data_IF_833534248766
#
_entry.id   IF_833534248766
#
_cell.length_a   1.000
_cell.length_b   1.000
_cell.length_c   1.000
_cell.angle_alpha   90.00
_cell.angle_beta   90.00
_cell.angle_gamma   90.00
#
_symmetry.space_group_name_H-M   'P 1'
#
loop_
_entity.id
_entity.type
_entity.pdbx_description
1 polymer ?
#
# COMPACT_ATOMS: atom_id res chain seq x y z
N UNK A 1 14.53 21.08 9.28
CA UNK A 1 15.56 19.60 8.82
C UNK A 1 15.30 19.49 7.10
N UNK A 2 16.38 19.65 6.97
CA UNK A 2 16.84 19.47 5.00
C UNK A 2 17.16 17.99 5.19
N UNK A 3 16.01 17.40 4.67
CA UNK A 3 16.34 15.89 4.30
C UNK A 3 17.68 15.90 3.23
N UNK A 4 18.44 15.19 3.49
CA UNK A 4 19.80 14.65 2.65
C UNK A 4 19.57 14.23 1.77
N UNK A 5 19.64 14.90 0.63
CA UNK A 5 19.80 14.42 -0.43
C UNK A 5 20.31 13.07 -0.86
N UNK A 6 19.57 12.07 -1.66
CA UNK A 6 19.64 11.11 -2.18
C UNK A 6 21.81 10.67 -2.26
N UNK A 7 21.76 10.05 -1.53
CA UNK A 7 23.55 9.75 -1.82
C UNK A 7 23.96 9.26 -3.57
N UNK A 8 24.32 10.14 -4.33
CA UNK A 8 24.60 9.54 -5.97
C UNK A 8 24.25 7.93 -5.93
N UNK A 9 24.95 7.37 -4.97
CA UNK A 9 25.30 6.00 -4.97
C UNK A 9 24.25 4.66 -4.67
N UNK A 10 22.97 5.33 -4.54
CA UNK A 10 22.12 4.08 -3.90
C UNK A 10 21.56 3.53 -5.22
N UNK A 11 21.82 2.55 -5.31
CA UNK A 11 21.22 1.21 -6.46
C UNK A 11 19.98 1.47 -6.28
N UNK A 12 19.26 1.75 -7.58
CA UNK A 12 17.97 1.46 -7.53
C UNK A 12 17.39 0.01 -7.20
N UNK A 13 16.18 -0.35 -6.21
CA UNK A 13 15.52 -1.68 -6.38
C UNK A 13 14.89 -2.18 -7.49
N UNK A 14 14.94 -3.49 -7.96
CA UNK A 14 14.70 -4.23 -9.03
C UNK A 14 12.93 -3.71 -8.81
N UNK A 15 12.53 -4.34 -9.95
CA UNK A 15 11.01 -4.27 -9.85
C UNK A 15 10.14 -5.32 -9.88
N UNK A 16 11.23 -6.60 -9.09
CA UNK A 16 10.68 -8.19 -8.69
C UNK A 16 10.70 -7.59 -7.05
N UNK A 17 11.71 -7.09 -6.68
CA UNK A 17 12.04 -6.93 -5.12
C UNK A 17 11.05 -5.98 -4.79
N UNK A 18 10.43 -4.83 -5.33
CA UNK A 18 8.90 -4.20 -4.71
C UNK A 18 8.05 -5.20 -5.16
N UNK A 19 8.09 -5.81 -6.23
CA UNK A 19 6.71 -6.62 -5.81
C UNK A 19 7.01 -7.58 -5.03
N UNK A 20 8.26 -8.24 -5.02
CA UNK A 20 8.09 -9.32 -3.63
C UNK A 20 7.73 -8.63 -2.43
N UNK A 21 7.96 -7.30 -2.19
CA UNK A 21 7.61 -6.53 -1.05
C UNK A 21 6.24 -6.62 -0.68
N UNK A 22 5.72 -6.07 -1.86
CA UNK A 22 3.87 -5.78 -1.79
C UNK A 22 3.02 -6.99 -2.00
N UNK A 23 3.77 -8.54 -2.19
CA UNK A 23 3.24 -9.35 -2.27
C UNK A 23 3.25 -9.99 -0.96
N UNK A 24 4.46 -10.36 -0.06
CA UNK A 24 4.46 -10.26 1.19
C UNK A 24 3.25 -9.47 2.25
N UNK A 25 3.21 -7.95 2.35
CA UNK A 25 2.27 -7.25 2.54
C UNK A 25 0.46 -7.32 1.93
N UNK A 26 0.76 -7.72 1.02
CA UNK A 26 -0.68 -8.20 0.05
C UNK A 26 -1.29 -9.25 1.02
N UNK A 27 -0.40 -10.62 1.40
CA UNK A 27 -0.66 -11.89 2.49
C UNK A 27 -1.20 -11.34 3.59
N UNK A 28 -0.40 -10.44 4.68
CA UNK A 28 -0.66 -9.89 5.48
C UNK A 28 -1.78 -9.25 5.95
N UNK A 29 -1.98 -8.20 4.98
CA UNK A 29 -3.33 -7.32 4.60
C UNK A 29 -4.78 -8.17 4.33
N UNK A 30 -3.80 -9.41 3.30
CA UNK A 30 -5.48 -10.78 2.60
C UNK A 30 -5.76 -11.53 3.97
N UNK A 31 -5.31 -11.69 5.24
CA UNK A 31 -4.86 -12.35 6.02
C UNK A 31 -6.50 -11.34 7.03
N UNK A 32 -5.94 -10.16 7.49
CA UNK A 32 -6.39 -9.53 8.10
C UNK A 32 -8.06 -8.94 7.57
N UNK A 33 -8.15 -8.58 6.19
CA UNK A 33 -9.66 -8.56 5.52
C UNK A 33 -10.21 -9.82 5.82
N UNK A 34 -9.44 -10.54 5.53
CA UNK A 34 -10.04 -11.86 5.78
C UNK A 34 -11.03 -12.38 6.58
N UNK A 35 -10.30 -12.36 8.45
CA UNK A 35 -10.67 -12.32 9.75
C UNK A 35 -11.84 -11.37 9.50
N UNK A 36 -11.63 -10.07 9.72
CA UNK A 36 -12.49 -9.14 9.76
C UNK A 36 -13.94 -9.29 8.60
N UNK A 37 -13.23 -9.95 7.52
CA UNK A 37 -14.40 -10.25 6.74
C UNK A 37 -15.84 -11.28 7.61
N UNK A 38 -15.04 -12.09 7.82
CA UNK A 38 -15.84 -13.71 8.79
C UNK A 38 -16.42 -12.91 9.99
N UNK A 39 -15.24 -12.25 10.76
CA UNK A 39 -16.30 -11.50 12.26
C UNK A 39 -17.43 -10.88 12.05
N UNK A 40 -17.33 -9.42 10.66
CA UNK A 40 -18.68 -8.95 10.68
C UNK A 40 -19.58 -9.69 9.62
N UNK A 41 -19.19 -10.76 8.93
CA UNK A 41 -20.32 -11.26 8.51
C UNK A 41 -21.39 -12.01 9.59
N UNK A 42 -20.51 -12.74 10.39
CA UNK A 42 -21.39 -13.61 11.33
C UNK A 42 -21.94 -12.39 12.68
N UNK A 43 -21.54 -11.59 12.57
CA UNK A 43 -21.86 -10.14 13.53
C UNK A 43 -22.96 -9.87 12.85
N UNK A 44 -23.09 -9.51 11.80
CA UNK A 44 -24.56 -8.93 10.59
C UNK A 44 -25.58 -10.33 10.65
N UNK A 45 -25.35 -11.61 10.70
CA UNK A 45 -26.01 -12.84 10.29
C UNK A 45 -27.08 -12.49 11.77
N UNK A 46 -25.95 -12.27 12.75
CA UNK A 46 -26.74 -12.61 14.20
C UNK A 46 -27.62 -11.38 14.84
N UNK A 47 -27.14 -10.00 13.86
CA UNK A 47 -28.45 -8.78 14.43
C UNK A 47 -29.50 -9.17 13.07
N UNK A 48 -29.63 -9.96 12.35
CA UNK A 48 -30.29 -10.09 11.21
C UNK A 48 -30.57 -8.75 9.90
N UNK A 49 -29.07 -8.34 10.31
CA UNK A 49 -28.40 -7.17 8.78
C UNK A 49 -27.96 -8.11 7.71
N UNK A 50 -27.80 -9.66 7.53
CA UNK A 50 -27.05 -10.26 6.87
C UNK A 50 -27.22 -9.61 5.04
N UNK A 51 -28.66 -9.29 4.51
CA UNK A 51 -28.75 -9.17 3.94
C UNK A 51 -28.98 -7.50 3.02
N UNK A 52 -28.06 -6.57 4.05
CA UNK A 52 -28.61 -4.90 3.99
C UNK A 52 -27.51 -5.18 2.85
N UNK A 53 -27.32 -3.94 1.76
CA UNK A 53 -26.37 -4.12 0.56
C UNK A 53 -26.63 -4.95 -0.45
N UNK A 54 -27.55 -6.34 -0.07
CA UNK A 54 -27.68 -7.31 -1.17
C UNK A 54 -26.59 -8.68 -0.18
N UNK A 55 -26.05 -8.35 1.03
CA UNK A 55 -25.19 -9.16 1.64
C UNK A 55 -23.69 -8.87 1.17
N UNK A 56 -23.50 -7.60 0.82
CA UNK A 56 -22.38 -7.02 0.58
C UNK A 56 -21.84 -5.95 1.95
N UNK A 57 -22.46 -5.62 2.79
CA UNK A 57 -22.11 -5.08 3.69
C UNK A 57 -21.08 -5.25 4.81
N UNK A 58 -20.22 -6.43 4.84
CA UNK A 58 -19.44 -6.87 5.55
C UNK A 58 -18.39 -7.06 4.86
N UNK A 59 -18.24 -6.94 3.61
CA UNK A 59 -17.08 -6.93 2.57
C UNK A 59 -16.75 -5.56 2.31
N UNK A 60 -17.39 -4.98 1.79
CA UNK A 60 -17.50 -2.87 2.21
C UNK A 60 -17.15 -2.86 3.33
N UNK A 61 -16.98 -3.08 4.38
CA UNK A 61 -16.43 -2.38 5.68
C UNK A 61 -15.24 -3.42 5.64
N UNK A 62 -15.16 -4.28 5.43
CA UNK A 62 -13.98 -4.91 5.72
C UNK A 62 -12.65 -4.67 4.89
N UNK A 63 -13.11 -4.17 3.60
CA UNK A 63 -12.27 -3.86 2.42
C UNK A 63 -11.87 -2.56 3.33
N UNK A 64 -12.71 -1.57 3.39
CA UNK A 64 -12.70 -0.18 4.08
C UNK A 64 -11.99 0.00 5.24
N UNK A 65 -11.74 -0.97 6.21
CA UNK A 65 -11.14 -1.26 7.51
C UNK A 65 -9.44 -1.44 6.94
N UNK A 66 -9.61 -2.58 6.30
CA UNK A 66 -8.16 -3.51 6.17
C UNK A 66 -7.23 -2.34 5.07
N UNK A 67 -8.11 -1.72 4.44
CA UNK A 67 -7.49 -0.86 3.07
C UNK A 67 -6.55 0.38 3.75
N UNK A 68 -7.96 0.79 4.60
CA UNK A 68 -7.15 2.08 5.68
C UNK A 68 -6.06 1.87 6.77
N UNK A 69 -6.19 0.58 7.07
CA UNK A 69 -5.20 0.05 8.41
C UNK A 69 -4.03 0.10 7.43
N UNK A 70 -4.06 -0.71 6.00
CA UNK A 70 -2.78 -0.65 5.06
C UNK A 70 -2.22 0.34 4.82
N UNK A 71 -2.73 1.21 4.71
CA UNK A 71 -2.74 3.05 4.18
C UNK A 71 -2.14 3.75 5.29
N UNK A 72 -2.49 3.49 6.52
CA UNK A 72 -1.94 4.20 7.69
C UNK A 72 -0.86 3.51 8.38
N UNK A 73 -0.59 1.88 8.26
CA UNK A 73 0.93 1.19 8.34
C UNK A 73 1.91 1.71 7.48
N UNK A 74 1.91 1.75 5.85
CA UNK A 74 2.71 2.20 4.99
C UNK A 74 2.83 3.68 5.30
N UNK A 75 2.20 4.51 6.03
CA UNK A 75 2.18 5.65 6.29
C UNK A 75 3.68 5.90 7.23
N UNK A 76 2.80 5.46 8.44
CA UNK A 76 3.44 4.87 9.70
C UNK A 76 5.16 4.25 9.67
N UNK A 77 5.22 3.30 9.24
CA UNK A 77 6.28 2.20 8.87
C UNK A 77 7.44 2.99 8.15
N UNK A 78 6.99 4.18 7.25
CA UNK A 78 8.13 5.00 6.44
C UNK A 78 8.21 5.92 6.69
N UNK A 79 7.80 6.49 7.75
CA UNK A 79 7.89 8.13 8.38
C UNK A 79 8.98 7.28 9.60
N UNK A 80 8.48 6.39 10.30
CA UNK A 80 9.70 5.89 11.57
C UNK A 80 10.92 5.07 11.08
N UNK A 81 10.69 4.21 10.03
CA UNK A 81 11.60 3.30 10.04
C UNK A 81 12.34 3.24 8.05
N UNK A 82 11.31 4.05 7.73
CA UNK A 82 11.86 4.79 5.84
C UNK A 82 11.70 3.36 5.45
N UNK A 83 10.78 2.12 5.87
CA UNK A 83 10.54 0.70 5.33
C UNK A 83 9.76 0.09 5.55
N UNK A 84 8.72 -0.44 4.90
CA UNK A 84 7.70 -1.65 5.18
C UNK A 84 8.19 -2.91 5.73
N UNK A 85 7.58 -3.95 6.14
CA UNK A 85 8.14 -4.94 7.02
C UNK A 85 8.34 -6.21 5.51
N UNK A 86 7.14 -6.23 4.43
CA UNK A 86 7.35 -6.65 3.18
C UNK A 86 8.93 -6.19 2.40
N UNK A 87 9.05 -4.85 2.54
CA UNK A 87 10.51 -4.08 2.22
C UNK A 87 11.52 -4.59 3.22
N UNK A 88 11.74 -4.64 4.38
CA UNK A 88 12.44 -5.41 4.93
C UNK A 88 12.99 -6.74 5.00
N UNK A 89 12.15 -7.83 4.51
CA UNK A 89 12.35 -8.72 4.06
C UNK A 89 12.99 -8.65 2.77
N UNK A 90 12.49 -8.04 1.74
CA UNK A 90 13.31 -7.76 0.39
C UNK A 90 14.63 -7.15 0.45
N UNK A 91 15.24 -6.40 1.80
CA UNK A 91 16.03 -5.53 1.72
C UNK A 91 16.42 -4.56 1.36
N UNK A 92 15.30 -3.80 0.95
CA UNK A 92 14.77 -2.46 -0.30
C UNK A 92 14.23 -1.19 1.57
N UNK A 93 14.75 -0.33 0.66
CA UNK A 93 14.12 0.46 1.55
C UNK A 93 13.72 2.22 0.82
N UNK A 94 12.84 3.01 1.32
CA UNK A 94 12.64 4.63 0.78
C UNK A 94 14.03 5.36 0.77
N UNK A 95 14.30 5.85 -0.49
CA UNK A 95 14.89 7.00 -0.55
C UNK A 95 14.18 8.72 -0.69
N UNK A 96 15.02 9.75 -0.83
CA UNK A 96 15.48 10.28 0.69
C UNK A 96 14.55 10.04 2.10
N UNK A 97 15.72 9.43 3.31
CA UNK A 97 14.88 9.13 4.31
C UNK A 97 14.70 10.66 5.00
N UNK A 98 13.58 10.52 6.27
CA UNK A 98 13.66 11.87 7.13
C UNK A 98 12.48 12.91 5.80
N UNK A 99 11.84 12.53 4.96
CA UNK A 99 10.85 13.04 4.35
C UNK A 99 10.00 13.83 5.08
N UNK A 100 9.22 14.76 5.03
CA UNK A 100 7.88 15.25 6.32
C UNK A 100 6.95 14.42 5.83
N UNK A 101 6.46 14.34 7.20
CA UNK A 101 5.16 13.34 7.03
C UNK A 101 3.85 13.49 5.77
N UNK A 102 3.45 14.93 5.87
CA UNK A 102 3.14 14.94 4.63
C UNK A 102 2.99 14.36 3.27
N UNK A 103 4.65 14.23 2.76
CA UNK A 103 4.96 13.92 1.40
C UNK A 103 4.70 12.57 1.67
N UNK A 104 4.85 11.68 2.75
CA UNK A 104 4.66 10.44 3.19
C UNK A 104 3.04 9.42 3.15
N UNK A 105 2.18 10.39 3.40
CA UNK A 105 0.75 10.50 3.41
C UNK A 105 0.55 10.63 1.82
N UNK A 106 0.98 11.27 1.33
CA UNK A 106 0.98 11.63 -0.08
C UNK A 106 1.19 10.18 -0.65
N UNK A 107 1.87 10.02 -0.31
CA UNK A 107 2.24 8.60 -0.93
C UNK A 107 1.46 7.09 -0.95
N UNK A 108 0.88 7.19 0.48
CA UNK A 108 0.39 6.26 0.95
C UNK A 108 -1.75 6.29 0.45
N UNK A 109 -1.96 7.61 0.47
CA UNK A 109 -3.20 7.83 -0.52
C UNK A 109 -3.00 7.59 -1.86
N UNK A 110 -1.98 7.41 -2.73
CA UNK A 110 -2.43 7.18 -3.68
C UNK A 110 -2.05 5.44 -3.96
N UNK A 111 -0.98 5.11 -2.99
CA UNK A 111 -1.15 3.45 -2.97
C UNK A 111 -0.82 3.77 -1.64
N UNK A 112 -1.24 2.64 -0.48
CA UNK A 112 -2.31 1.32 -0.94
C UNK A 112 -3.35 1.98 -0.58
N UNK A 113 -3.96 3.28 0.12
CA UNK A 113 -5.25 3.45 0.36
C UNK A 113 -6.18 2.90 -0.83
N UNK A 114 -6.24 3.08 -2.05
CA UNK A 114 -7.09 2.83 -2.99
C UNK A 114 -8.00 1.55 -2.78
N UNK A 115 -6.81 0.69 -1.88
CA UNK A 115 -7.51 -0.76 -1.47
C UNK A 115 -9.36 -0.98 -0.64
N UNK A 116 -8.92 0.30 -0.12
CA UNK A 116 -10.21 0.47 0.45
C UNK A 116 -11.69 0.65 -0.40
N UNK A 117 -11.40 0.92 -0.99
CA UNK A 117 -12.90 0.91 -2.47
C UNK A 117 -12.50 -0.74 -3.07
N UNK A 118 -12.16 -1.58 -2.70
CA UNK A 118 -12.08 -2.97 -3.38
C UNK A 118 -13.72 -3.45 -3.03
N UNK A 119 -14.35 -3.12 -1.96
CA UNK A 119 -15.46 -3.64 -1.24
C UNK A 119 -16.57 -2.94 -2.52
N UNK A 120 -16.54 -1.91 -2.87
CA UNK A 120 -17.95 -1.59 -3.56
C UNK A 120 -18.04 -2.27 -4.96
N UNK A 121 -18.60 -2.47 -5.41
CA UNK A 121 -18.66 -2.97 -6.59
C UNK A 121 -18.86 -1.64 -8.10
N UNK A 122 -18.53 -1.97 -9.25
CA UNK A 122 -18.00 -0.85 -9.98
C UNK A 122 -16.79 0.12 -9.77
N UNK A 123 -16.85 0.38 -8.35
CA UNK A 123 -16.00 1.36 -7.94
C UNK A 123 -14.15 0.09 -7.74
N UNK A 124 -14.63 -0.94 -7.45
CA UNK A 124 -13.05 -1.79 -7.32
C UNK A 124 -12.35 -2.00 -8.54
N UNK A 125 -13.30 -2.19 -9.90
CA UNK A 125 -13.30 -2.18 -11.09
C UNK A 125 -11.93 -1.39 -11.31
N UNK A 126 -12.46 0.13 -11.04
CA UNK A 126 -10.96 1.37 -10.92
C UNK A 126 -10.30 1.11 -10.07
N UNK A 127 -10.69 1.02 -9.21
CA UNK A 127 -9.66 0.62 -7.66
C UNK A 127 -9.05 -0.21 -8.67
N UNK A 128 -8.76 -1.41 -8.71
CA UNK A 128 -8.11 -2.57 -9.22
C UNK A 128 -7.00 -1.86 -10.59
N UNK A 129 -7.90 -1.17 -11.51
CA UNK A 129 -7.10 -0.72 -12.78
C UNK A 129 -6.04 0.40 -12.36
N UNK A 130 -6.51 1.40 -11.14
CA UNK A 130 -5.71 2.11 -11.02
C UNK A 130 -4.17 1.71 -10.67
N UNK A 131 -4.51 0.77 -9.59
CA UNK A 131 -3.64 0.31 -8.77
C UNK A 131 -2.65 -0.97 -9.62
N UNK A 132 -3.21 -1.61 -11.07
CA UNK A 132 -2.34 -2.02 -11.83
C UNK A 132 -1.33 -0.96 -13.03
N UNK A 133 -2.07 0.03 -13.48
CA UNK A 133 -1.40 1.09 -13.59
C UNK A 133 -0.30 1.78 -12.66
N UNK A 134 -0.77 1.63 -11.63
CA UNK A 134 0.96 2.00 -10.58
C UNK A 134 1.70 1.24 -10.95
N UNK A 135 1.53 -0.04 -11.00
CA UNK A 135 2.49 -1.35 -11.13
C UNK A 135 2.93 -0.85 -12.53
N UNK A 136 2.57 -0.90 -13.41
CA UNK A 136 2.30 -0.83 -15.01
C UNK A 136 3.63 0.92 -15.06
N UNK A 137 3.54 1.66 -14.66
CA UNK A 137 4.17 2.82 -14.75
C UNK A 137 5.61 2.69 -13.84
N UNK A 138 5.93 1.90 -12.78
CA UNK A 138 6.72 1.27 -12.69
C UNK A 138 8.18 0.82 -13.20
N UNK A 139 7.74 -0.04 -14.10
CA UNK A 139 8.20 -0.69 -15.27
C UNK A 139 8.63 0.43 -16.43
N UNK A 140 7.87 1.16 -16.53
CA UNK A 140 7.97 2.03 -17.87
C UNK A 140 8.88 3.16 -17.26
N UNK A 141 9.13 3.76 -15.95
CA UNK A 141 9.86 4.68 -15.95
C UNK A 141 11.01 4.68 -15.17
N UNK A 142 12.21 4.19 -16.59
CA UNK A 142 13.47 3.92 -16.21
C UNK A 142 14.39 5.44 -16.23
N UNK A 143 15.37 5.23 -15.69
CA UNK A 143 16.24 4.37 -14.90
C UNK A 143 15.90 4.26 -13.63
N UNK A 144 14.88 5.24 -13.16
CA UNK A 144 14.63 5.40 -11.52
C UNK A 144 13.59 4.33 -11.04
N UNK A 145 12.60 3.80 -12.01
CA UNK A 145 11.55 2.48 -11.89
C UNK A 145 10.58 3.33 -10.85
N UNK A 146 10.05 4.50 -10.68
CA UNK A 146 9.27 5.33 -9.58
C UNK A 146 7.75 5.11 -10.67
N UNK A 147 6.94 4.81 -9.47
CA UNK A 147 5.72 4.96 -9.50
C UNK A 147 4.90 6.07 -9.21
N UNK A 148 3.57 6.37 -9.88
CA UNK A 148 2.67 7.63 -9.68
C UNK A 148 3.33 8.39 -7.93
N UNK A 149 2.97 7.25 -7.43
CA UNK A 149 3.29 7.74 -5.74
C UNK A 149 4.51 8.14 -5.20
N UNK A 150 5.31 7.51 -5.86
CA UNK A 150 6.93 7.73 -5.19
C UNK A 150 7.14 8.88 -6.11
N UNK A 151 6.70 9.84 -7.52
CA UNK A 151 7.20 10.69 -7.74
C UNK A 151 6.21 11.92 -7.34
N UNK A 152 4.75 11.46 -6.91
CA UNK A 152 4.20 12.42 -5.91
C UNK A 152 4.67 12.83 -4.63
N UNK A 153 5.77 12.22 -4.35
CA UNK A 153 6.07 12.54 -2.62
C UNK A 153 7.77 12.73 -2.36
N UNK A 154 7.79 12.62 -4.06
CA UNK A 154 9.47 12.97 -4.39
C UNK A 154 10.34 11.53 -3.75
N UNK A 155 10.14 10.30 -3.69
CA UNK A 155 10.88 9.36 -3.08
C UNK A 155 11.31 8.83 -4.39
N UNK A 156 12.25 7.66 -4.35
CA UNK A 156 12.65 6.25 -4.84
C UNK A 156 13.00 5.21 -3.91
N UNK A 157 12.55 3.88 -4.23
CA UNK A 157 12.98 2.46 -3.85
C UNK A 157 14.75 2.09 -3.67
N UNK A 158 15.24 1.79 -3.29
CA UNK A 158 16.62 1.37 -3.67
C UNK A 158 16.87 0.13 -2.81
N UNK A 159 18.05 -0.16 -2.68
CA UNK A 159 18.63 -1.32 -2.45
C UNK A 159 18.92 -1.17 -0.89
N UNK A 160 19.13 -1.83 0.31
CA UNK A 160 19.23 -1.56 1.36
C UNK A 160 20.88 -2.55 1.82
N UNK A 161 22.06 -2.40 1.11
CA UNK A 161 23.29 -2.53 1.38
C UNK A 161 23.75 -2.71 2.55
N UNK A 162 23.18 -2.68 3.96
CA UNK A 162 23.61 -2.50 5.18
C UNK A 162 23.69 -3.60 5.75
#
# INVERSE_FOLDING_TARGET
MAGTAPRPDAVPAEWWERLGARLIEALVFGVFYYILFIGLWGFFRTVGMAEVFGGRLAGVLAWAVAGLSYAGYDWRAHSRYGRTFGKAIMRIRLAPQGLPAGALLKRALIYPAPLMLMGIPVVNLLAGMLLFGVGLLILIDKPLERGPHDRAAGTRVVKDLR
#
